data_IF_278325402248
#
_entry.id   IF_278325402248
#
_cell.length_a   1.000
_cell.length_b   1.000
_cell.length_c   1.000
_cell.angle_alpha   90.00
_cell.angle_beta   90.00
_cell.angle_gamma   90.00
#
_symmetry.space_group_name_H-M   'P 1'
#
loop_
_entity.id
_entity.type
_entity.pdbx_description
1 polymer ?
#
# COMPACT_ATOMS: atom_id res chain seq x y z
N UNK A 1 -23.96 19.28 23.10
CA UNK A 1 -22.71 19.10 22.44
C UNK A 1 -22.43 18.51 21.03
N UNK A 2 -21.60 19.50 20.70
CA UNK A 2 -21.57 19.59 19.43
C UNK A 2 -19.87 18.32 19.08
N UNK A 3 -21.15 18.02 17.90
CA UNK A 3 -20.00 16.69 17.20
C UNK A 3 -18.73 17.45 16.17
N UNK A 4 -17.60 17.47 17.00
CA UNK A 4 -16.24 18.00 15.55
C UNK A 4 -16.50 17.18 14.75
N UNK A 5 -16.90 18.14 13.71
CA UNK A 5 -16.32 16.84 12.27
C UNK A 5 -15.08 16.75 12.57
N UNK A 6 -14.40 15.54 12.06
CA UNK A 6 -12.77 15.01 12.36
C UNK A 6 -12.51 15.33 10.45
N UNK A 7 -13.13 15.98 9.79
CA UNK A 7 -12.77 16.46 8.30
C UNK A 7 -11.59 17.12 7.88
N UNK A 8 -10.82 16.66 7.24
CA UNK A 8 -9.13 16.67 7.30
C UNK A 8 -9.49 18.52 6.36
N UNK A 9 -9.00 19.46 6.85
CA UNK A 9 -8.84 21.00 5.96
C UNK A 9 -8.34 20.44 4.96
N UNK A 10 -8.53 21.49 4.44
CA UNK A 10 -7.98 21.97 2.73
C UNK A 10 -6.44 21.76 2.36
N UNK A 11 -5.47 22.34 3.80
CA UNK A 11 -4.19 22.51 3.91
C UNK A 11 -3.94 20.87 4.37
N UNK A 12 -4.09 20.10 5.48
CA UNK A 12 -3.86 18.89 5.78
C UNK A 12 -4.24 18.07 4.33
N UNK A 13 -5.30 17.99 3.73
CA UNK A 13 -5.62 17.23 2.74
C UNK A 13 -4.43 17.96 1.40
N UNK A 14 -3.86 18.94 1.48
CA UNK A 14 -2.78 19.67 0.35
C UNK A 14 -1.46 19.06 0.72
N UNK A 15 -1.46 18.89 2.18
CA UNK A 15 -0.19 18.27 3.02
C UNK A 15 0.00 16.75 2.81
N UNK A 16 -1.28 16.45 2.97
CA UNK A 16 -0.84 14.92 2.04
C UNK A 16 -1.07 14.57 0.92
N UNK A 17 -1.23 15.59 -0.15
CA UNK A 17 -1.14 15.18 -1.39
C UNK A 17 0.30 15.74 -1.76
N UNK A 18 1.20 16.23 -0.89
CA UNK A 18 2.56 15.79 -1.33
C UNK A 18 3.18 14.76 -0.83
N UNK A 19 3.03 14.05 -1.61
CA UNK A 19 3.25 12.89 -1.17
C UNK A 19 4.91 12.79 -0.83
N UNK A 20 4.56 11.45 0.13
CA UNK A 20 6.14 10.93 0.42
C UNK A 20 6.63 10.10 -0.65
N UNK A 21 7.94 10.38 -0.99
CA UNK A 21 8.93 10.00 -1.70
C UNK A 21 9.84 8.90 -1.27
N UNK A 22 10.68 7.72 -0.90
CA UNK A 22 11.09 7.28 -0.40
C UNK A 22 11.70 6.28 -1.85
N UNK A 23 13.28 5.82 -1.89
CA UNK A 23 14.19 5.67 -2.60
C UNK A 23 14.87 3.95 -2.33
N UNK A 24 15.08 3.16 -2.57
CA UNK A 24 16.13 1.94 -2.48
C UNK A 24 16.58 1.20 -3.53
N UNK A 25 18.32 1.04 -3.61
CA UNK A 25 18.94 0.25 -4.48
C UNK A 25 18.55 -1.34 -4.30
N UNK A 26 17.96 -1.96 -4.82
CA UNK A 26 18.03 -3.32 -4.15
C UNK A 26 19.03 -3.94 -5.27
N UNK A 27 20.25 -4.68 -4.82
CA UNK A 27 20.73 -5.54 -5.66
C UNK A 27 20.51 -7.32 -6.41
N UNK A 28 19.86 -7.32 -7.47
CA UNK A 28 18.94 -7.75 -8.24
C UNK A 28 18.66 -7.58 -9.50
N UNK A 29 18.43 -8.45 -10.27
CA UNK A 29 17.76 -8.47 -11.68
C UNK A 29 16.05 -7.53 -11.56
N UNK A 30 16.16 -6.58 -12.36
CA UNK A 30 14.63 -5.84 -12.48
C UNK A 30 13.57 -6.86 -12.34
N UNK A 31 13.57 -7.87 -13.08
CA UNK A 31 12.62 -9.06 -13.55
C UNK A 31 12.42 -9.56 -12.20
N UNK A 32 13.15 -10.20 -11.49
CA UNK A 32 13.31 -11.14 -10.36
C UNK A 32 12.16 -9.99 -9.38
N UNK A 33 12.82 -8.73 -8.81
CA UNK A 33 11.91 -7.78 -8.30
C UNK A 33 10.65 -7.11 -8.99
N UNK A 34 10.46 -7.23 -9.97
CA UNK A 34 8.96 -7.24 -10.20
C UNK A 34 8.25 -8.45 -10.33
N UNK A 35 8.53 -9.77 -10.69
CA UNK A 35 7.76 -10.89 -10.15
C UNK A 35 7.57 -11.05 -9.17
N UNK A 36 8.50 -11.18 -8.09
CA UNK A 36 8.11 -10.78 -6.18
C UNK A 36 7.54 -9.87 -6.05
N UNK A 37 7.50 -8.50 -6.45
CA UNK A 37 6.40 -7.79 -5.73
C UNK A 37 4.82 -7.20 -6.68
N UNK A 38 4.65 -8.24 -7.93
CA UNK A 38 3.31 -8.61 -8.18
C UNK A 38 3.04 -9.94 -8.24
N UNK A 39 3.87 -10.82 -7.48
CA UNK A 39 2.88 -12.34 -6.70
C UNK A 39 1.96 -11.72 -5.54
N UNK A 40 0.95 -11.62 -5.68
CA UNK A 40 -0.25 -11.11 -4.97
C UNK A 40 -0.29 -12.82 -3.83
N UNK A 41 0.05 -14.25 -4.77
CA UNK A 41 -0.37 -15.03 -3.50
C UNK A 41 0.73 -15.28 -2.41
N UNK A 42 2.20 -14.68 -2.60
CA UNK A 42 3.40 -14.91 -2.05
C UNK A 42 3.31 -12.94 -1.47
N UNK A 43 2.45 -12.47 -1.64
CA UNK A 43 2.89 -10.93 -1.60
C UNK A 43 3.16 -10.74 -0.14
N UNK A 44 2.47 -11.42 1.15
CA UNK A 44 2.50 -11.24 2.99
C UNK A 44 4.50 -11.33 3.27
N UNK A 45 4.73 -12.70 2.55
CA UNK A 45 6.57 -12.79 2.86
C UNK A 45 7.30 -11.76 2.38
N UNK A 46 6.75 -10.63 1.45
CA UNK A 46 8.00 -9.57 1.24
C UNK A 46 7.29 -8.33 2.42
N UNK A 47 5.92 -8.00 2.42
CA UNK A 47 5.23 -6.96 2.95
C UNK A 47 3.89 -7.87 4.10
N UNK A 48 4.65 -7.97 5.43
CA UNK A 48 4.09 -8.42 6.41
C UNK A 48 3.10 -7.79 6.81
N UNK A 49 2.64 -6.55 6.56
CA UNK A 49 1.98 -5.72 6.93
C UNK A 49 0.86 -6.24 5.97
N UNK A 50 0.72 -6.80 5.08
CA UNK A 50 -0.36 -7.39 4.22
C UNK A 50 -0.61 -8.52 4.58
N UNK A 51 -1.53 -9.44 4.91
CA UNK A 51 -1.78 -10.28 5.45
C UNK A 51 -1.94 -11.52 3.85
N UNK A 52 -2.96 -10.34 3.10
CA UNK A 52 -2.99 -11.12 1.61
C UNK A 52 -3.81 -9.85 0.52
N UNK A 53 -2.90 -10.34 -0.56
CA UNK A 53 -3.36 -9.72 -1.88
C UNK A 53 -4.31 -10.65 -3.05
N UNK A 54 -5.36 -10.11 -3.05
CA UNK A 54 -6.28 -10.81 -4.68
C UNK A 54 -6.27 -9.67 -5.79
N UNK A 55 -5.92 -10.16 -6.67
CA UNK A 55 -5.94 -9.09 -8.03
C UNK A 55 -5.63 -10.16 -8.84
N UNK A 56 -6.30 -9.36 -10.00
CA UNK A 56 -6.39 -9.89 -11.61
C UNK A 56 -4.85 -8.77 -12.05
N UNK A 57 -4.18 -9.17 -12.56
CA UNK A 57 -2.92 -8.69 -12.70
C UNK A 57 -3.21 -8.13 -14.90
N UNK A 58 -4.40 -7.37 -14.51
CA UNK A 58 -4.75 -6.49 -15.79
C UNK A 58 -4.88 -4.72 -15.79
N UNK A 59 -4.26 -4.21 -16.42
CA UNK A 59 -4.31 -2.88 -16.21
C UNK A 59 -6.02 -2.08 -15.98
N UNK A 60 -6.29 -1.16 -14.91
CA UNK A 60 -7.83 -1.12 -14.19
C UNK A 60 -8.85 -2.65 -13.50
N UNK A 61 -7.75 -3.36 -13.25
CA UNK A 61 -8.37 -3.92 -12.55
C UNK A 61 -8.36 -3.49 -10.92
N UNK A 62 -9.07 -4.01 -10.20
CA UNK A 62 -9.22 -3.58 -8.56
C UNK A 62 -8.11 -4.69 -8.10
N UNK A 63 -7.31 -4.21 -6.88
CA UNK A 63 -6.59 -5.16 -5.76
C UNK A 63 -7.10 -5.12 -4.55
N UNK A 64 -7.42 -6.14 -4.27
CA UNK A 64 -7.89 -6.19 -2.52
C UNK A 64 -7.21 -6.98 -1.57
N UNK A 65 -6.65 -6.16 -0.52
CA UNK A 65 -6.26 -6.09 0.55
C UNK A 65 -6.30 -6.44 2.11
N UNK A 66 -6.16 -7.77 2.74
CA UNK A 66 -6.28 -7.95 3.91
C UNK A 66 -5.09 -7.19 4.97
N UNK A 67 -5.43 -6.54 5.81
CA UNK A 67 -4.14 -6.51 6.50
C UNK A 67 -4.48 -6.83 8.04
N UNK A 68 -3.45 -7.13 8.80
CA UNK A 68 -3.48 -7.37 10.05
C UNK A 68 -4.03 -6.17 10.85
N UNK A 69 -4.95 -6.89 11.88
CA UNK A 69 -5.12 -5.89 12.82
C UNK A 69 -3.76 -5.41 13.88
N UNK A 70 -3.85 -4.02 13.68
CA UNK A 70 -2.56 -3.76 14.83
C UNK A 70 -3.39 -3.97 15.95
N UNK A 71 -2.69 -4.70 16.45
CA UNK A 71 -3.33 -4.71 18.23
C UNK A 71 -2.23 -3.66 19.30
N UNK A 72 -3.24 -2.91 19.82
CA UNK A 72 -2.89 -1.78 20.33
C UNK A 72 -2.29 -2.12 21.98
#
# INVERSE_FOLDING_TARGET
MTQVSNDPSIRQRMSLMKGWTTEVVIDAPRQLVWEQVTDFEAYSDWNPFMLEAHAEFEVGATIRFLKANAVN
#
